data_IF_009892735432
#
_entry.id   IF_009892735432
#
_cell.length_a   1.000
_cell.length_b   1.000
_cell.length_c   1.000
_cell.angle_alpha   90.00
_cell.angle_beta   90.00
_cell.angle_gamma   90.00
#
_symmetry.space_group_name_H-M   'P 1'
#
loop_
_entity.id
_entity.type
_entity.pdbx_description
1 polymer ?
#
# COMPACT_ATOMS: atom_id res chain seq x y z
N UNK A 1 26.98 27.41 2.44
CA UNK A 1 25.60 28.08 2.29
C UNK A 1 24.79 27.02 0.98
N UNK A 2 25.64 26.68 0.24
CA UNK A 2 24.83 26.37 -1.06
C UNK A 2 24.26 24.40 -1.11
N UNK A 3 25.23 23.98 0.18
CA UNK A 3 25.08 22.78 0.56
C UNK A 3 23.31 22.48 1.77
N UNK A 4 23.37 23.38 2.08
CA UNK A 4 21.72 23.46 2.83
C UNK A 4 20.76 23.63 2.02
N UNK A 5 20.65 24.77 0.36
CA UNK A 5 19.62 24.55 -0.49
C UNK A 5 19.72 23.40 -1.62
N UNK A 6 20.58 22.12 -1.52
CA UNK A 6 20.71 20.99 -1.73
C UNK A 6 19.67 20.21 -0.99
N UNK A 7 19.61 20.00 0.16
CA UNK A 7 19.15 19.10 1.10
C UNK A 7 17.89 19.88 1.28
N UNK A 8 17.17 20.55 0.96
CA UNK A 8 16.09 21.47 0.97
C UNK A 8 14.90 21.08 -0.41
N UNK A 9 15.93 21.18 -1.43
CA UNK A 9 15.37 20.66 -2.72
C UNK A 9 15.20 19.38 -2.86
N UNK A 10 16.36 18.66 -2.13
CA UNK A 10 15.99 16.88 -2.06
C UNK A 10 14.99 16.58 -1.39
N UNK A 11 14.72 16.90 -0.29
CA UNK A 11 13.66 17.01 1.05
C UNK A 11 11.73 17.38 0.21
N UNK A 12 11.57 18.12 -0.77
CA UNK A 12 10.59 18.65 -1.42
C UNK A 12 10.31 17.35 -2.46
N UNK A 13 11.49 17.27 -3.07
CA UNK A 13 10.73 16.36 -3.96
C UNK A 13 10.37 14.81 -3.51
N UNK A 14 11.38 14.52 -2.51
CA UNK A 14 11.30 13.13 -1.90
C UNK A 14 9.27 13.08 -0.68
N UNK A 15 8.78 14.33 -0.96
CA UNK A 15 7.58 14.36 -0.35
C UNK A 15 6.42 14.47 -1.26
N UNK A 16 6.98 15.01 -2.81
CA UNK A 16 6.45 14.84 -3.41
C UNK A 16 5.78 13.27 -4.08
N UNK A 17 7.01 12.78 -4.11
CA UNK A 17 6.91 11.16 -4.57
C UNK A 17 6.02 10.04 -3.16
N UNK A 18 6.54 10.49 -2.07
CA UNK A 18 5.31 10.11 -1.16
C UNK A 18 3.83 10.31 -1.50
N UNK A 19 3.49 11.43 -1.12
CA UNK A 19 2.34 12.27 -2.01
C UNK A 19 1.71 11.32 -3.10
N UNK A 20 2.17 11.71 -4.17
CA UNK A 20 1.48 11.50 -5.48
C UNK A 20 1.59 9.40 -4.89
N UNK A 21 2.14 8.72 -4.61
CA UNK A 21 2.23 7.46 -4.71
C UNK A 21 1.02 6.73 -3.56
N UNK A 22 0.95 7.52 -2.14
CA UNK A 22 -0.32 7.51 -1.94
C UNK A 22 -1.66 7.14 -2.55
N UNK A 23 -1.73 5.73 -2.54
CA UNK A 23 -2.98 5.51 -3.24
C UNK A 23 -4.37 4.97 -2.23
N UNK A 24 -5.13 5.16 -1.33
CA UNK A 24 -5.72 4.95 -0.20
C UNK A 24 -6.77 3.90 -0.67
N UNK A 25 -6.65 2.43 -0.22
CA UNK A 25 -8.15 1.72 -0.57
C UNK A 25 -8.56 1.37 0.62
N UNK A 26 -9.79 0.89 0.45
CA UNK A 26 -10.70 0.16 1.39
C UNK A 26 -11.09 -1.17 1.31
N UNK A 27 -10.73 -1.62 2.36
CA UNK A 27 -11.18 -3.47 1.96
C UNK A 27 -13.03 -2.96 2.25
N UNK A 28 -13.31 -4.00 1.33
CA UNK A 28 -14.79 -4.29 1.18
C UNK A 28 -15.21 -5.90 1.34
N UNK A 29 -14.73 -6.37 0.97
CA UNK A 29 -14.28 -7.94 1.74
C UNK A 29 -15.02 -8.02 3.19
N UNK A 30 -15.61 -8.57 3.63
CA UNK A 30 -15.94 -9.48 4.87
C UNK A 30 -14.60 -9.74 5.91
N UNK A 31 -14.00 -10.44 5.19
CA UNK A 31 -12.56 -10.92 5.55
C UNK A 31 -11.82 -10.95 4.42
N UNK A 32 -10.62 -11.09 4.49
CA UNK A 32 -9.68 -10.75 3.59
C UNK A 32 -8.05 -11.62 4.24
N UNK A 33 -7.87 -12.64 3.55
CA UNK A 33 -6.44 -13.25 3.94
C UNK A 33 -5.47 -12.36 2.82
N UNK A 34 -4.53 -11.94 4.11
CA UNK A 34 -3.36 -10.92 3.34
C UNK A 34 -2.08 -12.08 3.51
N UNK A 35 -1.42 -12.24 2.00
CA UNK A 35 -0.27 -13.24 1.70
C UNK A 35 1.04 -12.34 1.71
N UNK A 36 1.78 -13.59 2.04
CA UNK A 36 3.30 -12.79 1.90
C UNK A 36 4.05 -12.74 0.80
N UNK A 37 3.23 -13.27 -0.48
CA UNK A 37 3.36 -13.24 -1.96
C UNK A 37 2.18 -12.97 -3.11
N UNK A 38 2.49 -12.56 -4.29
CA UNK A 38 1.21 -12.37 -4.83
C UNK A 38 0.83 -13.71 -5.68
N UNK A 39 0.59 -15.16 -4.82
CA UNK A 39 0.40 -15.97 -5.38
C UNK A 39 -1.15 -16.62 -4.19
N UNK A 40 -1.80 -17.80 -4.65
CA UNK A 40 -3.03 -18.02 -4.46
C UNK A 40 -1.94 -19.14 -3.20
N UNK A 41 -1.21 -19.83 -3.67
CA UNK A 41 -0.61 -20.73 -2.37
C UNK A 41 0.16 -20.74 -1.70
N UNK A 42 0.69 -19.10 -1.51
CA UNK A 42 1.10 -18.58 -0.41
C UNK A 42 1.06 -18.60 0.80
N UNK A 43 1.47 -18.53 1.78
CA UNK A 43 1.26 -18.18 2.75
C UNK A 43 0.56 -17.08 3.41
N UNK A 44 -0.78 -17.28 4.24
CA UNK A 44 -1.34 -16.15 5.03
C UNK A 44 -0.38 -15.18 5.94
N UNK A 45 0.42 -13.72 5.85
CA UNK A 45 0.44 -13.40 7.19
C UNK A 45 -0.35 -12.62 8.17
N UNK A 46 -1.21 -12.04 7.42
CA UNK A 46 -2.51 -11.92 8.51
C UNK A 46 -4.11 -11.38 7.69
N UNK A 47 -4.88 -11.28 8.23
CA UNK A 47 -6.35 -11.22 8.48
C UNK A 47 -6.71 -9.85 7.80
N UNK A 48 -7.64 -9.43 7.27
CA UNK A 48 -7.95 -7.78 7.50
C UNK A 48 -9.52 -8.33 7.36
N UNK A 49 -9.88 -7.28 7.79
CA UNK A 49 -11.95 -6.84 7.91
C UNK A 49 -11.96 -6.28 7.11
N UNK A 50 -13.46 -5.86 6.71
CA UNK A 50 -13.68 -4.90 5.65
C UNK A 50 -14.08 -3.37 6.55
N UNK A 51 -13.66 -2.39 6.37
CA UNK A 51 -13.37 -1.25 6.55
C UNK A 51 -12.34 -0.46 6.97
N UNK A 52 -11.14 -1.54 6.61
CA UNK A 52 -10.00 -1.23 7.11
C UNK A 52 -9.40 -0.72 5.89
N UNK A 53 -8.83 0.70 6.27
CA UNK A 53 -8.01 1.41 5.44
C UNK A 53 -6.56 1.09 5.37
N UNK A 54 -6.31 0.79 3.77
CA UNK A 54 -4.97 0.38 3.50
C UNK A 54 -4.62 1.35 2.42
N UNK A 55 -2.98 1.24 2.12
CA UNK A 55 -2.25 2.34 1.31
C UNK A 55 -2.47 0.90 0.21
N UNK A 56 -1.90 1.47 -1.23
CA UNK A 56 -1.77 0.42 -2.13
C UNK A 56 -0.47 1.18 -2.23
N UNK A 57 0.50 0.30 -2.67
CA UNK A 57 2.16 0.39 -3.14
C UNK A 57 2.35 0.22 -4.52
N UNK A 58 1.66 -1.13 -4.60
CA UNK A 58 1.87 -2.05 -6.28
C UNK A 58 0.61 -2.45 -6.50
N UNK A 59 0.93 -2.65 -7.97
CA UNK A 59 -0.62 -3.25 -8.62
C UNK A 59 0.36 -4.34 -9.68
N UNK A 60 0.27 -6.01 -9.15
CA UNK A 60 0.92 -6.85 -10.12
C UNK A 60 -0.53 -7.98 -10.29
N UNK A 61 -0.79 -7.93 -11.95
CA UNK A 61 -1.81 -8.70 -12.44
C UNK A 61 -3.02 -8.53 -11.61
N UNK A 62 -3.36 -9.84 -10.64
CA UNK A 62 -4.77 -10.04 -10.18
C UNK A 62 -4.49 -9.34 -8.47
N UNK A 63 -3.28 -8.88 -8.39
CA UNK A 63 -2.82 -8.94 -7.11
C UNK A 63 -2.73 -7.35 -6.86
N UNK A 64 -2.69 -7.14 -5.58
CA UNK A 64 -2.28 -5.50 -5.26
C UNK A 64 -1.51 -5.66 -3.82
N UNK A 65 0.20 -5.11 -3.32
CA UNK A 65 0.72 -4.99 -2.35
C UNK A 65 0.16 -4.10 -1.82
N UNK A 66 -0.34 -4.08 -0.77
CA UNK A 66 -1.31 -2.94 0.32
C UNK A 66 0.00 -2.96 1.77
N UNK A 67 -0.25 -1.64 2.24
CA UNK A 67 0.63 -1.41 3.36
C UNK A 67 -0.20 -0.73 4.42
N UNK A 68 -0.32 -0.98 5.34
CA UNK A 68 -0.96 -0.72 6.50
C UNK A 68 -0.88 0.53 7.57
N UNK A 69 -1.20 1.37 8.09
CA UNK A 69 -0.73 2.58 8.88
C UNK A 69 0.33 2.39 9.79
N UNK A 70 0.43 0.57 10.61
CA UNK A 70 1.39 -0.04 11.06
C UNK A 70 2.39 0.24 10.51
N UNK A 71 2.78 0.03 9.44
CA UNK A 71 4.06 -0.03 8.23
C UNK A 71 3.59 -1.59 7.78
N UNK A 72 2.62 -2.46 8.10
CA UNK A 72 3.00 -3.94 8.06
C UNK A 72 2.33 -3.70 6.24
N UNK A 73 3.39 -4.71 5.45
CA UNK A 73 2.88 -4.91 3.84
C UNK A 73 2.93 -6.39 3.67
N UNK A 74 1.72 -6.63 2.73
CA UNK A 74 1.53 -7.69 2.56
C UNK A 74 0.30 -7.52 0.27
N UNK A 75 0.16 -8.87 0.33
CA UNK A 75 -0.26 -8.75 -0.85
C UNK A 75 -2.33 -9.51 -0.62
N UNK A 76 -2.86 -8.65 -1.61
CA UNK A 76 -4.39 -9.13 -1.80
C UNK A 76 -4.72 -8.98 -3.09
N UNK A 77 -5.64 -10.11 -3.32
CA UNK A 77 -6.31 -9.96 -3.88
C UNK A 77 -6.83 -8.56 -4.82
N UNK A 78 -7.23 -8.05 -5.70
CA UNK A 78 -7.69 -6.08 -6.53
C UNK A 78 -8.95 -6.44 -6.31
N UNK A 79 -9.72 -7.76 -6.07
CA UNK A 79 -11.16 -7.76 -6.13
C UNK A 79 -11.54 -7.50 -4.60
N UNK A 80 -10.67 -7.75 -3.45
CA UNK A 80 -11.42 -7.34 -2.23
C UNK A 80 -10.96 -6.26 -1.65
N UNK A 81 -10.28 -5.16 -2.26
CA UNK A 81 -10.16 -3.52 -2.11
C UNK A 81 -10.36 -2.77 -3.11
N UNK A 82 -10.88 -1.57 -2.95
CA UNK A 82 -11.47 -0.76 -3.90
C UNK A 82 -10.81 0.68 -3.55
N UNK A 83 -10.29 1.35 -4.50
CA UNK A 83 -9.50 2.44 -4.27
C UNK A 83 -10.03 3.47 -4.27
N UNK A 84 -9.98 4.50 -3.03
CA UNK A 84 -10.51 5.79 -2.94
C UNK A 84 -9.78 6.81 -3.72
N UNK A 85 -10.16 7.25 -5.09
CA UNK A 85 -9.73 8.11 -5.96
C UNK A 85 -10.49 9.30 -6.10
#
# INVERSE_FOLDING_TARGET
MIFRLLISVSSAISEKDHYENDKPAIVFAEMVLVKSEPQRSSNTVFTLHEGTKVFVLETLDNWKKIQLTDGTEGWIEKTAIKEVK
#
